data_IF_171434762786
#
_entry.id   IF_171434762786
#
_cell.length_a   1.000
_cell.length_b   1.000
_cell.length_c   1.000
_cell.angle_alpha   90.00
_cell.angle_beta   90.00
_cell.angle_gamma   90.00
#
_symmetry.space_group_name_H-M   'P 1'
#
loop_
_entity.id
_entity.type
_entity.pdbx_description
1 polymer ?
#
# COMPACT_ATOMS: atom_id res chain seq x y z
N UNK A 1 4.10 5.73 -17.83
CA UNK A 1 4.11 6.27 -16.24
C UNK A 1 3.80 4.73 -15.72
N UNK A 2 4.79 4.30 -14.58
CA UNK A 2 4.65 2.76 -14.01
C UNK A 2 4.09 2.83 -12.58
N UNK A 3 2.88 2.73 -12.65
CA UNK A 3 1.87 1.97 -11.83
C UNK A 3 2.56 1.53 -10.65
N UNK A 4 2.59 2.59 -9.31
CA UNK A 4 2.83 1.96 -8.07
C UNK A 4 1.98 0.56 -7.36
N UNK A 5 2.62 -0.54 -7.04
CA UNK A 5 1.83 -1.41 -7.21
C UNK A 5 2.23 -1.99 -4.77
N UNK A 6 1.61 -1.81 -4.33
CA UNK A 6 1.38 -2.18 -3.08
C UNK A 6 1.00 -3.52 -3.14
N UNK A 7 1.44 -4.46 -2.50
CA UNK A 7 1.24 -5.83 -2.20
C UNK A 7 0.58 -5.80 -0.63
N UNK A 8 -0.77 -6.16 -0.51
CA UNK A 8 -1.62 -6.05 0.95
C UNK A 8 -0.86 -7.27 1.84
N UNK A 9 -0.84 -7.92 1.24
CA UNK A 9 -0.13 -9.11 2.07
C UNK A 9 1.25 -9.18 2.89
N UNK A 10 2.10 -7.95 1.95
CA UNK A 10 3.29 -7.59 2.60
C UNK A 10 2.96 -6.27 4.09
N UNK A 11 1.87 -5.67 3.51
CA UNK A 11 1.18 -4.91 4.74
C UNK A 11 0.83 -5.49 5.58
N UNK A 12 0.14 -6.58 5.89
CA UNK A 12 -0.48 -7.59 6.96
C UNK A 12 0.86 -8.07 7.72
N UNK A 13 2.11 -8.56 6.82
CA UNK A 13 3.20 -9.11 7.61
C UNK A 13 3.57 -7.84 8.52
N UNK A 14 3.63 -6.76 7.61
CA UNK A 14 4.49 -5.84 8.39
C UNK A 14 3.81 -5.00 9.91
N UNK A 15 2.72 -5.22 9.66
CA UNK A 15 1.67 -4.67 10.90
C UNK A 15 1.63 -5.69 11.69
N UNK A 16 2.14 -7.12 11.60
CA UNK A 16 2.08 -8.15 12.22
C UNK A 16 3.47 -8.17 12.78
N UNK A 17 4.94 -7.41 12.58
CA UNK A 17 5.83 -7.44 13.38
C UNK A 17 6.24 -6.19 13.79
N UNK A 18 5.11 -5.46 13.36
CA UNK A 18 5.36 -3.89 14.13
C UNK A 18 6.34 -2.58 13.05
N UNK A 19 6.85 -3.41 11.89
CA UNK A 19 7.52 -2.63 11.26
C UNK A 19 7.11 -1.43 10.76
N UNK A 20 6.26 -0.25 11.52
CA UNK A 20 6.51 1.18 11.11
C UNK A 20 7.13 1.70 9.97
N UNK A 21 8.63 1.77 10.20
CA UNK A 21 9.53 2.31 9.42
C UNK A 21 9.36 1.51 7.56
N UNK A 22 8.97 0.55 7.34
CA UNK A 22 8.75 0.32 6.16
C UNK A 22 7.61 -0.07 5.65
N UNK A 23 6.39 0.15 6.28
CA UNK A 23 5.42 0.87 6.02
C UNK A 23 5.51 2.12 5.83
N UNK A 24 5.82 3.11 6.81
CA UNK A 24 6.05 4.74 6.19
C UNK A 24 6.59 4.92 4.77
N UNK A 25 7.43 3.72 4.25
CA UNK A 25 8.45 4.00 3.11
C UNK A 25 7.69 3.44 2.41
N UNK A 26 6.93 2.16 2.35
CA UNK A 26 6.15 1.69 1.15
C UNK A 26 4.63 3.13 1.05
N UNK A 27 4.25 4.01 2.06
CA UNK A 27 3.23 5.16 1.99
C UNK A 27 3.89 6.11 1.00
N UNK A 28 5.05 6.42 1.88
CA UNK A 28 5.83 7.47 0.99
C UNK A 28 6.33 7.56 -0.53
N UNK A 29 6.52 5.95 -0.96
CA UNK A 29 6.19 5.71 -2.06
C UNK A 29 5.09 5.79 -2.93
N UNK A 30 4.13 5.53 -2.18
CA UNK A 30 3.17 5.24 -2.68
C UNK A 30 2.51 6.83 -3.24
N UNK A 31 2.77 7.84 -2.20
CA UNK A 31 2.63 9.20 -2.04
C UNK A 31 3.38 10.36 -3.53
N UNK A 32 4.23 9.51 -3.73
CA UNK A 32 5.56 9.97 -4.53
C UNK A 32 5.33 9.64 -6.06
N UNK A 33 4.30 8.77 -6.23
CA UNK A 33 3.42 7.65 -7.34
C UNK A 33 1.95 8.74 -7.80
N UNK A 34 1.37 8.97 -6.99
CA UNK A 34 0.11 9.76 -7.02
C UNK A 34 0.48 11.13 -7.31
N UNK A 35 1.59 11.69 -6.55
CA UNK A 35 1.80 13.26 -6.76
C UNK A 35 2.76 13.26 -8.55
N UNK A 36 3.26 12.47 -9.13
CA UNK A 36 3.60 12.11 -10.01
C UNK A 36 2.57 12.21 -11.47
N UNK A 37 1.41 11.47 -11.18
CA UNK A 37 0.21 11.50 -11.55
C UNK A 37 0.19 9.91 -12.49
N UNK A 38 0.82 9.08 -11.49
CA UNK A 38 0.75 7.63 -11.12
C UNK A 38 -0.60 7.00 -10.94
N UNK A 39 -0.63 5.66 -11.04
CA UNK A 39 -1.84 5.35 -10.33
C UNK A 39 -1.04 4.49 -8.54
N UNK A 40 -1.75 4.23 -7.66
CA UNK A 40 -1.09 3.12 -7.14
C UNK A 40 -2.47 2.18 -6.62
N UNK A 41 -1.77 1.32 -6.81
CA UNK A 41 -2.24 -0.48 -7.46
C UNK A 41 -2.58 -1.34 -6.08
N UNK A 42 -2.91 -1.68 -5.30
CA UNK A 42 -3.45 -2.46 -4.28
C UNK A 42 -3.66 -4.03 -4.87
N UNK A 43 -2.71 -4.76 -4.90
CA UNK A 43 -3.04 -6.01 -5.13
C UNK A 43 -2.94 -6.99 -3.74
N UNK A 44 -3.40 -8.19 -4.04
CA UNK A 44 -3.17 -9.27 -3.06
C UNK A 44 -2.71 -10.17 -3.82
N UNK A 45 -1.20 -10.88 -2.95
CA UNK A 45 -0.77 -11.81 -2.96
C UNK A 45 -1.26 -13.49 -2.87
N UNK A 46 -1.56 -14.22 -3.83
CA UNK A 46 -2.47 -15.61 -3.42
C UNK A 46 -0.96 -16.39 -3.09
N UNK A 47 -1.07 -17.76 -2.35
CA UNK A 47 -0.09 -18.74 -2.16
C UNK A 47 0.24 -19.58 -3.34
N UNK A 48 -0.70 -19.45 -3.91
CA UNK A 48 -0.02 -19.85 -5.95
C UNK A 48 0.48 -18.95 -6.97
N UNK A 49 1.56 -17.58 -5.96
CA UNK A 49 1.77 -16.72 -6.46
C UNK A 49 0.83 -15.73 -7.54
N UNK A 50 -0.33 -15.96 -7.77
CA UNK A 50 -0.96 -15.31 -8.53
C UNK A 50 -1.56 -13.64 -7.63
N UNK A 51 -1.20 -12.30 -8.36
CA UNK A 51 -1.51 -10.87 -7.79
C UNK A 51 -2.82 -10.62 -8.45
N UNK A 52 -3.51 -10.37 -7.34
CA UNK A 52 -5.05 -10.20 -8.09
C UNK A 52 -5.37 -8.50 -7.47
N UNK A 53 -5.28 -7.66 -8.44
CA UNK A 53 -5.91 -6.43 -8.23
C UNK A 53 -7.47 -6.57 -7.73
N UNK A 54 -7.36 -5.72 -6.78
CA UNK A 54 -8.95 -5.64 -5.97
C UNK A 54 -9.09 -4.13 -5.72
N UNK A 55 -8.38 -3.59 -5.82
CA UNK A 55 -8.57 -1.69 -5.95
C UNK A 55 -7.25 -0.91 -6.31
N UNK A 56 -7.54 0.37 -6.37
CA UNK A 56 -6.93 1.33 -6.81
C UNK A 56 -7.36 2.47 -6.06
N UNK A 57 -5.52 3.50 -6.18
CA UNK A 57 -5.90 4.84 -5.23
C UNK A 57 -5.27 5.58 -6.01
N UNK A 58 -6.14 6.88 -6.63
CA UNK A 58 -5.34 7.91 -7.39
C UNK A 58 -5.58 9.43 -6.85
N UNK A 59 -5.90 9.64 -5.53
CA UNK A 59 -5.86 10.40 -4.72
C UNK A 59 -5.03 10.21 -3.62
N UNK A 60 -4.53 11.49 -2.90
CA UNK A 60 -4.01 11.38 -2.31
C UNK A 60 -4.73 11.42 -0.97
N UNK A 61 -5.85 11.95 -0.82
CA UNK A 61 -6.73 11.44 0.21
C UNK A 61 -7.09 10.05 0.64
N UNK A 62 -7.54 9.69 -0.60
CA UNK A 62 -7.62 8.10 -0.57
C UNK A 62 -6.53 7.52 0.38
N UNK A 63 -5.34 7.48 -0.34
CA UNK A 63 -4.02 7.14 0.14
C UNK A 63 -3.87 7.18 1.99
N UNK A 64 -4.13 8.90 2.33
CA UNK A 64 -3.88 9.03 3.75
C UNK A 64 -5.07 8.08 4.41
N UNK A 65 -6.34 8.06 3.74
CA UNK A 65 -7.53 6.85 4.63
C UNK A 65 -7.16 5.51 5.02
N UNK A 66 -6.44 5.01 3.53
CA UNK A 66 -5.89 3.75 3.71
C UNK A 66 -4.69 3.57 4.63
N UNK A 67 -3.53 4.59 4.50
CA UNK A 67 -2.82 4.35 5.86
C UNK A 67 -3.17 4.33 6.76
N UNK A 68 -3.78 5.92 7.49
CA UNK A 68 -4.78 5.54 8.96
C UNK A 68 -5.07 4.35 9.21
N UNK A 69 -5.96 3.83 7.90
CA UNK A 69 -6.25 2.04 8.23
C UNK A 69 -5.33 0.81 8.88
N UNK A 70 -4.51 1.21 7.98
CA UNK A 70 -2.88 0.55 8.20
C UNK A 70 -2.24 0.94 9.64
N UNK A 71 -2.40 1.79 10.12
CA UNK A 71 -1.32 2.66 11.02
C UNK A 71 -2.47 2.17 12.34
N UNK A 72 -3.81 2.02 12.38
CA UNK A 72 -4.76 2.20 13.21
C UNK A 72 -4.53 1.15 14.44
N UNK A 73 -4.20 0.12 13.68
CA UNK A 73 -3.77 -1.34 14.31
C UNK A 73 -2.15 -1.77 15.13
N UNK A 74 -1.86 -0.82 14.65
CA UNK A 74 -0.28 -0.49 15.40
C UNK A 74 -0.37 -0.18 16.46
N UNK A 75 -0.06 -0.83 17.77
CA UNK A 75 -0.16 -0.64 18.99
C UNK A 75 1.28 0.53 19.40
#
# INVERSE_FOLDING_TARGET
MTDYTINVTQIEELQTINNTDELENIFARAKSAIVNGALVILVRREASGKANKFDEIDTLETLEVYRKGVFKYLK
#
